data_IF_819382431163
#
_entry.id   IF_819382431163
#
_cell.length_a   1.000
_cell.length_b   1.000
_cell.length_c   1.000
_cell.angle_alpha   90.00
_cell.angle_beta   90.00
_cell.angle_gamma   90.00
#
_symmetry.space_group_name_H-M   'P 1'
#
loop_
_entity.id
_entity.type
_entity.pdbx_description
1 polymer ?
#
# COMPACT_ATOMS: atom_id res chain seq x y z
N UNK A 1 7.99 -23.05 4.16
CA UNK A 1 8.96 -22.83 4.34
C UNK A 1 9.62 -23.66 5.82
N UNK A 2 10.40 -24.75 5.43
CA UNK A 2 11.08 -25.91 6.08
C UNK A 2 11.75 -24.93 7.18
N UNK A 3 12.35 -23.74 6.97
CA UNK A 3 13.65 -23.56 7.98
C UNK A 3 13.56 -21.68 8.09
N UNK A 4 12.22 -21.71 7.98
CA UNK A 4 11.89 -20.00 8.76
C UNK A 4 12.58 -19.43 7.58
N UNK A 5 11.91 -17.67 8.00
CA UNK A 5 12.19 -16.42 6.79
C UNK A 5 13.49 -15.94 7.69
N UNK A 6 14.46 -15.74 7.12
CA UNK A 6 15.49 -14.94 7.48
C UNK A 6 15.84 -13.61 6.98
N UNK A 7 16.15 -12.54 8.38
CA UNK A 7 16.42 -11.18 7.71
C UNK A 7 18.08 -11.10 7.74
N UNK A 8 18.35 -10.33 7.04
CA UNK A 8 19.06 -10.51 5.59
C UNK A 8 20.36 -9.32 5.98
N UNK A 9 21.03 -9.67 7.29
CA UNK A 9 21.54 -8.75 8.23
C UNK A 9 23.13 -8.49 7.28
N UNK A 10 23.73 -7.17 7.05
CA UNK A 10 24.90 -6.61 6.47
C UNK A 10 25.74 -7.10 7.66
N UNK A 11 25.55 -6.91 9.28
CA UNK A 11 26.13 -6.48 10.01
C UNK A 11 25.49 -6.81 11.57
N UNK A 12 25.76 -7.28 12.61
CA UNK A 12 25.15 -7.52 13.88
C UNK A 12 24.50 -6.43 14.49
N UNK A 13 23.26 -6.93 14.53
CA UNK A 13 22.68 -5.51 14.97
C UNK A 13 23.14 -5.12 16.75
N UNK A 14 22.57 -3.54 16.72
CA UNK A 14 22.76 -2.93 18.14
C UNK A 14 22.53 -3.37 19.31
N UNK A 15 22.87 -3.65 20.13
CA UNK A 15 21.83 -3.85 21.63
C UNK A 15 21.45 -2.85 22.01
N UNK A 16 20.31 -2.68 22.33
CA UNK A 16 20.12 -1.39 22.91
C UNK A 16 19.34 -1.80 24.71
N UNK A 17 19.46 -0.89 25.22
CA UNK A 17 19.17 -1.15 26.34
C UNK A 17 18.00 -0.87 26.48
N UNK A 18 16.46 -1.76 27.04
CA UNK A 18 15.12 -1.50 27.05
C UNK A 18 15.06 -0.97 28.51
N UNK A 19 15.69 -0.38 29.37
CA UNK A 19 15.52 0.68 30.18
C UNK A 19 15.69 2.30 29.81
N UNK A 20 16.61 1.90 28.77
CA UNK A 20 16.16 3.56 27.61
C UNK A 20 15.22 4.21 26.51
N UNK A 21 14.04 2.98 26.48
CA UNK A 21 13.20 3.45 25.81
C UNK A 21 11.77 4.34 26.43
N UNK A 22 11.33 4.87 25.59
CA UNK A 22 10.45 5.10 25.85
C UNK A 22 8.92 4.87 26.74
N UNK A 23 8.94 5.34 27.53
CA UNK A 23 7.93 4.56 28.93
C UNK A 23 6.28 4.92 28.13
N UNK A 24 5.47 3.93 27.71
CA UNK A 24 4.46 3.80 27.35
C UNK A 24 3.25 4.28 28.35
N UNK A 25 2.51 4.77 28.10
CA UNK A 25 0.93 5.39 29.17
C UNK A 25 0.66 3.87 29.35
N UNK A 26 -0.05 4.13 30.49
CA UNK A 26 -0.47 2.66 31.76
C UNK A 26 -1.93 1.86 30.65
N UNK A 27 -2.71 3.06 30.00
CA UNK A 27 -3.78 2.15 28.82
C UNK A 27 -2.41 1.26 28.00
N UNK A 28 -1.87 2.29 27.37
CA UNK A 28 -0.95 1.67 26.01
C UNK A 28 0.17 -0.09 26.10
N UNK A 29 0.27 0.65 27.79
CA UNK A 29 0.73 -1.29 28.34
C UNK A 29 0.16 -2.12 28.42
N UNK A 30 -1.31 -1.97 29.00
CA UNK A 30 -2.64 -2.76 29.18
C UNK A 30 -3.00 -3.10 28.02
N UNK A 31 -3.23 -2.37 26.49
CA UNK A 31 -3.26 -3.09 25.51
C UNK A 31 -1.97 -3.41 24.42
N UNK A 32 -1.11 -3.14 24.58
CA UNK A 32 -0.17 -4.28 24.25
C UNK A 32 0.11 -5.32 24.77
N UNK A 33 0.06 -5.50 26.01
CA UNK A 33 -0.22 -6.53 26.77
C UNK A 33 -1.31 -7.84 26.54
N UNK A 34 -2.35 -6.96 25.99
CA UNK A 34 -3.51 -7.88 25.24
C UNK A 34 -2.91 -8.36 24.10
N UNK A 35 -2.57 -7.80 23.50
CA UNK A 35 -2.32 -7.53 21.95
C UNK A 35 -0.96 -8.76 22.14
N UNK A 36 -0.52 -8.65 22.53
CA UNK A 36 1.03 -9.77 22.63
C UNK A 36 0.47 -11.22 23.27
N UNK A 37 -0.14 -11.35 24.50
CA UNK A 37 -0.59 -12.32 24.86
C UNK A 37 -1.09 -13.42 23.86
N UNK A 38 -2.36 -12.59 22.81
CA UNK A 38 -2.92 -13.39 21.95
C UNK A 38 -1.76 -13.65 20.64
N UNK A 39 -0.65 -13.46 20.53
CA UNK A 39 0.29 -14.31 19.72
C UNK A 39 0.86 -14.95 20.78
N UNK A 40 1.27 -15.03 21.75
CA UNK A 40 1.73 -16.09 23.17
C UNK A 40 1.05 -17.13 22.92
N UNK A 41 -0.56 -16.96 22.79
CA UNK A 41 -0.97 -17.81 22.63
C UNK A 41 -1.37 -18.96 21.45
N UNK A 42 -0.71 -17.86 20.45
CA UNK A 42 -1.20 -18.66 19.38
C UNK A 42 1.02 -19.17 18.59
N UNK A 43 1.42 -19.19 19.62
CA UNK A 43 2.68 -19.77 19.56
C UNK A 43 3.59 -18.42 18.52
N UNK A 44 3.14 -17.46 18.02
CA UNK A 44 4.21 -16.28 17.22
C UNK A 44 4.54 -15.85 18.27
N UNK A 45 4.89 -15.62 19.44
CA UNK A 45 5.77 -14.27 20.46
C UNK A 45 5.87 -15.42 21.33
N UNK A 46 6.85 -15.41 21.95
CA UNK A 46 7.94 -16.23 23.70
C UNK A 46 7.59 -15.75 24.03
N UNK A 47 7.36 -16.24 25.58
CA UNK A 47 7.08 -15.33 26.52
C UNK A 47 5.66 -15.29 27.15
N UNK A 48 5.59 -14.70 27.96
CA UNK A 48 6.49 -13.80 29.07
C UNK A 48 7.23 -14.44 29.92
N UNK A 49 8.80 -14.07 29.68
CA UNK A 49 9.88 -14.11 30.62
C UNK A 49 10.31 -12.86 31.50
N UNK A 50 10.84 -13.41 32.16
CA UNK A 50 11.19 -12.33 33.62
C UNK A 50 11.87 -10.31 32.84
N UNK A 51 11.89 -9.77 33.27
CA UNK A 51 11.69 -8.09 32.84
C UNK A 51 13.43 -7.90 32.94
N UNK A 52 14.36 -8.99 33.28
CA UNK A 52 15.75 -9.27 33.59
C UNK A 52 16.53 -10.05 32.64
N UNK A 53 15.63 -10.48 31.94
CA UNK A 53 16.10 -11.59 30.64
C UNK A 53 16.75 -11.16 29.36
N UNK A 54 18.08 -11.72 29.59
CA UNK A 54 19.00 -10.90 28.45
C UNK A 54 19.40 -11.90 27.52
N UNK A 55 19.31 -13.05 27.52
CA UNK A 55 19.84 -13.87 26.91
C UNK A 55 18.26 -14.75 25.95
N UNK A 56 18.39 -14.86 25.03
CA UNK A 56 17.56 -16.10 24.28
C UNK A 56 17.19 -17.08 24.85
N UNK A 57 16.19 -17.56 25.11
CA UNK A 57 16.21 -19.26 26.06
C UNK A 57 15.96 -19.88 25.15
N UNK A 58 16.02 -20.17 23.76
CA UNK A 58 15.94 -20.44 22.75
C UNK A 58 17.50 -20.69 21.80
N UNK A 59 17.83 -20.11 22.04
CA UNK A 59 19.58 -19.58 20.78
C UNK A 59 20.50 -19.73 22.28
N UNK A 60 20.42 -19.34 23.20
CA UNK A 60 21.84 -18.83 24.17
C UNK A 60 21.96 -17.34 24.17
N UNK A 61 21.82 -16.88 22.75
CA UNK A 61 22.52 -15.48 22.92
C UNK A 61 21.76 -14.14 23.16
N UNK A 62 22.57 -13.45 23.25
CA UNK A 62 22.02 -12.02 23.43
C UNK A 62 20.82 -11.33 22.55
N UNK A 63 19.99 -11.15 23.71
CA UNK A 63 18.78 -10.21 23.20
C UNK A 63 18.82 -9.04 22.80
N UNK A 64 18.37 -8.70 20.94
CA UNK A 64 18.71 -7.46 20.77
C UNK A 64 16.88 -7.06 21.00
N UNK A 65 16.72 -5.95 21.83
CA UNK A 65 16.02 -4.91 22.15
C UNK A 65 15.57 -3.63 21.41
N UNK A 66 13.93 -3.97 21.01
CA UNK A 66 13.54 -2.32 20.39
C UNK A 66 12.06 -2.49 21.15
N UNK A 67 11.54 -1.29 21.65
CA UNK A 67 10.42 -0.29 22.12
C UNK A 67 9.40 -1.03 21.10
N UNK A 68 8.49 -1.15 21.47
CA UNK A 68 7.12 -1.58 20.99
C UNK A 68 5.73 -0.68 21.32
N UNK A 69 5.15 -0.45 20.37
CA UNK A 69 3.86 0.58 20.53
C UNK A 69 2.52 0.02 20.13
N UNK A 70 1.51 0.72 20.50
CA UNK A 70 0.34 0.41 20.15
C UNK A 70 -0.54 1.54 19.11
N UNK A 71 -1.13 0.71 17.79
CA UNK A 71 -2.07 1.66 17.07
C UNK A 71 -3.16 1.45 16.92
N UNK A 72 -4.04 2.01 16.60
CA UNK A 72 -5.37 2.03 16.94
C UNK A 72 -6.16 1.04 15.66
N UNK A 73 -6.80 0.10 16.02
CA UNK A 73 -7.43 -0.17 13.99
C UNK A 73 -8.74 0.39 13.67
N UNK A 74 -9.39 -0.48 12.93
CA UNK A 74 -10.51 0.26 12.22
C UNK A 74 -11.65 -0.26 13.51
N UNK A 75 -11.28 -0.95 13.97
CA UNK A 75 -12.47 -1.97 15.38
C UNK A 75 -12.74 -1.08 16.48
N UNK A 76 -13.22 -0.16 17.15
CA UNK A 76 -13.08 0.45 18.32
C UNK A 76 -12.65 -0.24 19.94
N UNK A 77 -11.45 0.30 20.20
CA UNK A 77 -11.53 -0.49 21.34
C UNK A 77 -10.18 -1.40 21.07
N UNK A 78 -10.08 -1.57 19.78
CA UNK A 78 -9.03 -3.05 19.73
C UNK A 78 -7.96 -2.28 18.91
N UNK A 79 -6.42 -2.72 19.32
CA UNK A 79 -4.92 -2.09 18.26
C UNK A 79 -4.43 -2.92 18.22
N UNK A 80 -3.15 -2.58 17.45
CA UNK A 80 -2.34 -3.20 16.66
C UNK A 80 -1.16 -3.24 17.45
N UNK A 81 -0.45 -3.98 18.13
CA UNK A 81 1.00 -4.20 18.66
C UNK A 81 2.19 -3.89 17.30
N UNK A 82 3.04 -3.10 17.63
CA UNK A 82 4.22 -3.17 16.66
C UNK A 82 5.16 -2.91 17.72
N UNK A 83 6.20 -3.54 17.13
CA UNK A 83 7.79 -3.53 17.38
C UNK A 83 8.50 -2.31 16.23
N UNK A 84 9.35 -1.79 17.10
CA UNK A 84 9.82 -0.35 16.41
C UNK A 84 11.17 -0.99 16.02
N UNK A 85 11.30 -1.36 14.69
CA UNK A 85 12.18 -1.93 14.13
C UNK A 85 13.35 -0.63 13.24
N UNK A 86 13.27 0.77 13.43
CA UNK A 86 13.46 1.62 13.04
C UNK A 86 14.33 2.23 14.60
N UNK A 87 14.08 2.12 15.71
CA UNK A 87 14.58 2.32 16.96
C UNK A 87 16.48 2.81 16.68
N UNK A 88 16.44 3.72 16.97
CA UNK A 88 17.95 4.17 16.68
C UNK A 88 18.77 5.40 17.23
N UNK A 89 18.21 5.18 19.11
CA UNK A 89 19.07 6.25 19.80
C UNK A 89 19.54 5.50 20.96
N UNK A 90 21.30 5.76 21.16
CA UNK A 90 21.83 5.51 21.29
C UNK A 90 23.12 4.18 20.08
N UNK A 91 22.40 4.12 19.42
CA UNK A 91 23.14 3.18 17.99
C UNK A 91 22.21 2.94 16.82
N UNK A 92 22.13 2.51 15.80
CA UNK A 92 22.07 2.07 14.59
C UNK A 92 20.59 0.77 14.61
N UNK A 93 19.63 1.32 14.40
CA UNK A 93 18.67 0.28 14.17
C UNK A 93 18.69 -1.50 13.47
N UNK A 94 17.74 -2.11 13.78
CA UNK A 94 18.10 -3.27 12.89
C UNK A 94 17.96 -2.81 11.48
N UNK A 95 16.73 -2.08 11.09
CA UNK A 95 16.71 -1.69 9.83
C UNK A 95 17.85 -0.76 9.08
N UNK A 96 18.61 -0.71 9.82
CA UNK A 96 20.01 0.04 9.30
C UNK A 96 20.59 -0.92 9.35
N UNK A 97 20.41 -1.99 9.71
CA UNK A 97 21.51 -3.02 9.20
C UNK A 97 20.84 -4.13 8.35
N UNK A 98 19.78 -3.49 7.92
CA UNK A 98 19.66 -4.76 7.07
C UNK A 98 19.75 -4.39 5.32
N UNK A 99 20.15 -5.56 4.25
CA UNK A 99 20.48 -5.00 3.16
C UNK A 99 19.20 -4.68 2.42
N UNK A 100 19.64 -3.43 1.60
CA UNK A 100 18.54 -2.52 0.73
C UNK A 100 17.85 -3.56 -0.09
N UNK A 101 16.53 -3.97 0.31
CA UNK A 101 15.09 -4.32 -0.47
C UNK A 101 14.44 -3.83 -0.83
N UNK A 102 14.05 -3.34 -2.11
CA UNK A 102 13.00 -3.10 -3.05
C UNK A 102 11.92 -4.29 -3.17
N UNK A 103 11.02 -3.52 -2.43
CA UNK A 103 9.58 -4.47 -3.38
C UNK A 103 8.76 -4.41 -4.23
N UNK A 104 8.93 -5.11 -5.05
CA UNK A 104 8.52 -4.84 -6.33
C UNK A 104 6.82 -5.49 -6.14
N UNK A 105 5.59 -4.47 -5.67
CA UNK A 105 4.13 -4.71 -5.60
C UNK A 105 3.80 -4.44 -7.14
N UNK A 106 2.49 -5.65 -7.11
CA UNK A 106 1.81 -5.34 -8.54
C UNK A 106 1.04 -3.39 -8.56
N UNK A 107 1.53 -3.04 -9.82
CA UNK A 107 0.65 -1.62 -9.85
C UNK A 107 -1.13 -1.94 -10.42
N UNK A 108 -1.39 -1.20 -9.80
CA UNK A 108 -3.26 -0.64 -10.48
C UNK A 108 -2.99 -1.04 -11.99
N UNK A 109 -2.42 -0.63 -13.00
CA UNK A 109 -2.66 -1.44 -14.33
C UNK A 109 -2.24 -2.52 -14.58
N UNK A 110 -1.20 -3.33 -13.67
CA UNK A 110 -0.34 -4.49 -14.18
C UNK A 110 -1.64 -5.24 -14.56
N UNK A 111 -2.42 -4.80 -12.70
CA UNK A 111 -3.58 -5.92 -12.31
C UNK A 111 -4.76 -5.44 -13.38
N UNK A 112 -5.10 -4.32 -14.06
CA UNK A 112 -6.44 -4.30 -15.10
C UNK A 112 -6.28 -5.30 -16.11
N UNK A 113 -4.78 -5.50 -16.50
CA UNK A 113 -4.82 -6.27 -17.46
C UNK A 113 -5.72 -7.60 -18.22
N UNK A 114 -5.53 -8.44 -17.03
CA UNK A 114 -6.25 -9.83 -17.11
C UNK A 114 -7.84 -9.11 -17.21
N UNK A 115 -8.20 -7.91 -16.49
CA UNK A 115 -9.69 -7.68 -16.13
C UNK A 115 -10.03 -7.49 -17.38
N UNK A 116 -9.86 -6.97 -18.70
CA UNK A 116 -9.96 -6.75 -19.77
C UNK A 116 -10.34 -8.24 -20.31
N UNK A 117 -10.41 -9.58 -19.69
CA UNK A 117 -10.88 -10.94 -20.93
C UNK A 117 -11.80 -11.26 -19.59
N UNK A 118 -11.73 -10.85 -18.79
CA UNK A 118 -12.80 -11.55 -17.18
C UNK A 118 -13.88 -10.73 -17.14
N UNK A 119 -14.64 -11.01 -16.91
CA UNK A 119 -16.12 -10.44 -16.17
C UNK A 119 -16.34 -10.82 -14.43
N UNK A 120 -15.68 -11.34 -13.94
CA UNK A 120 -15.70 -12.16 -12.43
C UNK A 120 -14.50 -12.12 -11.37
N UNK A 121 -14.65 -11.50 -10.07
CA UNK A 121 -13.45 -11.06 -9.61
C UNK A 121 -13.85 -11.96 -8.27
N UNK A 122 -13.17 -12.07 -7.40
CA UNK A 122 -13.13 -13.05 -6.02
C UNK A 122 -12.16 -12.63 -5.57
N UNK A 123 -12.21 -12.51 -4.29
CA UNK A 123 -10.77 -12.41 -3.14
C UNK A 123 -10.85 -13.32 -1.76
N UNK A 124 -10.08 -13.56 -1.44
CA UNK A 124 -9.50 -13.96 -0.25
C UNK A 124 -8.58 -12.59 0.81
N UNK A 125 -8.17 -12.78 1.79
CA UNK A 125 -7.11 -11.69 2.51
C UNK A 125 -6.65 -12.98 3.48
N UNK A 126 -5.26 -12.71 4.04
CA UNK A 126 -4.50 -13.46 4.82
C UNK A 126 -5.17 -12.85 6.28
N UNK A 127 -5.04 -13.66 7.01
CA UNK A 127 -5.09 -13.05 8.94
C UNK A 127 -3.78 -13.10 9.31
N UNK A 128 -3.46 -11.64 9.25
CA UNK A 128 -1.96 -11.45 10.44
C UNK A 128 -1.37 -11.27 9.29
N UNK A 129 -1.32 -11.56 8.24
CA UNK A 129 -0.32 -11.83 7.45
C UNK A 129 0.80 -12.23 7.65
N UNK A 130 2.22 -11.31 8.08
CA UNK A 130 3.33 -11.31 8.24
C UNK A 130 3.69 -12.13 9.42
N UNK A 131 2.53 -12.66 10.71
CA UNK A 131 2.64 -13.13 11.71
C UNK A 131 2.70 -15.03 11.02
N UNK A 132 2.36 -14.75 9.84
CA UNK A 132 2.49 -16.44 9.68
C UNK A 132 3.79 -17.08 9.02
N UNK A 133 4.79 -15.93 9.08
CA UNK A 133 6.29 -16.30 8.62
C UNK A 133 6.95 -16.16 10.08
N UNK A 134 7.07 -17.23 10.16
CA UNK A 134 8.09 -18.00 11.24
C UNK A 134 9.67 -17.58 10.90
N UNK A 135 10.65 -16.53 11.63
CA UNK A 135 11.77 -16.82 11.66
C UNK A 135 12.76 -18.16 11.70
N UNK A 136 14.08 -18.08 10.74
CA UNK A 136 14.89 -19.25 11.73
C UNK A 136 14.54 -19.15 13.26
N UNK A 137 15.48 -20.10 13.79
CA UNK A 137 15.53 -20.33 15.24
C UNK A 137 16.88 -19.16 15.36
N UNK A 138 18.05 -19.48 14.45
CA UNK A 138 19.14 -19.30 14.84
C UNK A 138 18.82 -17.52 14.94
N UNK A 139 17.53 -17.06 14.44
CA UNK A 139 17.87 -15.47 14.71
C UNK A 139 16.64 -15.09 15.78
N UNK A 140 16.25 -15.63 16.48
CA UNK A 140 15.27 -15.56 17.46
C UNK A 140 15.35 -14.65 18.29
N UNK A 141 16.83 -14.56 18.95
CA UNK A 141 16.85 -13.34 19.56
C UNK A 141 17.47 -12.14 18.84
N UNK A 142 16.89 -11.55 17.98
CA UNK A 142 17.02 -10.57 17.20
C UNK A 142 15.88 -9.24 17.42
N UNK A 143 14.98 -9.88 17.84
CA UNK A 143 13.43 -9.27 18.10
C UNK A 143 12.86 -9.40 19.35
N UNK A 144 13.17 -8.89 20.30
CA UNK A 144 12.97 -8.59 21.94
C UNK A 144 12.45 -7.22 22.06
N UNK A 145 11.36 -6.97 22.87
CA UNK A 145 10.63 -5.99 23.63
C UNK A 145 10.35 -6.47 24.83
N UNK A 146 10.60 -5.46 25.97
CA UNK A 146 10.15 -5.26 27.52
C UNK A 146 8.94 -4.48 27.48
N UNK A 147 8.21 -4.83 27.90
CA UNK A 147 6.17 -4.45 28.14
C UNK A 147 6.39 -4.55 29.50
N UNK A 148 6.54 -3.39 30.27
CA UNK A 148 6.44 -3.44 31.83
C UNK A 148 7.43 -4.53 32.33
N UNK A 149 6.89 -5.53 32.84
CA UNK A 149 8.50 -5.78 33.64
C UNK A 149 8.02 -7.58 33.07
N UNK A 150 8.16 -7.67 31.86
CA UNK A 150 8.11 -8.55 30.99
C UNK A 150 8.99 -8.00 29.73
N UNK A 151 9.17 -9.54 29.47
CA UNK A 151 10.35 -9.96 28.02
C UNK A 151 9.53 -11.13 27.08
N UNK A 152 8.96 -10.25 25.73
CA UNK A 152 8.60 -10.73 24.40
C UNK A 152 9.51 -11.17 23.88
N UNK A 153 9.58 -12.14 22.86
CA UNK A 153 10.77 -12.69 21.71
C UNK A 153 9.82 -12.58 20.70
N UNK A 154 9.48 -11.99 19.27
CA UNK A 154 8.80 -12.25 18.24
C UNK A 154 9.25 -13.18 17.42
N UNK A 155 8.73 -14.52 17.36
CA UNK A 155 9.29 -15.60 16.55
C UNK A 155 8.72 -15.42 15.46
N UNK A 156 8.09 -14.69 14.54
CA UNK A 156 7.77 -14.06 13.71
C UNK A 156 8.48 -12.79 12.63
N UNK A 157 8.18 -12.36 11.62
CA UNK A 157 8.48 -11.46 10.97
C UNK A 157 7.24 -10.30 11.20
N UNK A 158 8.32 -9.11 11.34
CA UNK A 158 7.53 -8.33 12.29
C UNK A 158 7.19 -7.11 11.27
N UNK A 159 5.78 -6.18 11.12
CA UNK A 159 5.70 -5.35 10.57
C UNK A 159 6.54 -3.66 10.27
N UNK A 160 7.65 -3.78 11.64
CA UNK A 160 8.05 -2.87 11.58
C UNK A 160 9.86 -3.41 11.05
N UNK A 161 9.90 -4.14 10.61
CA UNK A 161 11.60 -4.55 9.66
C UNK A 161 11.16 -4.66 8.49
N UNK A 162 12.56 -3.71 7.61
CA UNK A 162 12.03 -3.39 6.51
C UNK A 162 11.89 -4.46 5.09
N UNK A 163 12.47 -5.24 5.48
CA UNK A 163 12.45 -6.44 4.36
C UNK A 163 11.33 -7.64 4.42
N UNK A 164 10.60 -7.75 5.78
CA UNK A 164 9.01 -8.37 5.78
C UNK A 164 8.20 -8.07 4.26
N UNK A 165 8.13 -7.05 3.97
CA UNK A 165 7.10 -6.75 2.62
C UNK A 165 7.68 -7.42 1.84
N UNK A 166 9.48 -7.75 1.62
CA UNK A 166 9.72 -8.14 0.35
C UNK A 166 9.74 -9.77 0.24
N UNK A 167 9.96 -10.29 1.65
CA UNK A 167 10.13 -11.58 2.22
C UNK A 167 8.43 -12.44 2.03
N UNK A 168 7.41 -11.66 2.36
CA UNK A 168 5.94 -12.05 2.62
C UNK A 168 5.69 -12.12 0.73
N UNK A 169 5.83 -10.99 -0.03
CA UNK A 169 5.20 -10.41 -1.23
C UNK A 169 6.21 -11.79 -2.16
N UNK A 170 7.37 -11.82 -2.10
CA UNK A 170 7.92 -12.47 -3.14
C UNK A 170 8.61 -13.51 -2.90
N UNK A 171 8.43 -14.13 -1.57
CA UNK A 171 8.94 -15.49 -1.20
C UNK A 171 7.77 -16.46 -0.92
N UNK A 172 6.99 -15.78 0.23
CA UNK A 172 6.03 -16.45 0.64
C UNK A 172 4.48 -16.72 -0.26
N UNK A 173 3.99 -15.48 -1.03
CA UNK A 173 2.92 -14.70 -1.49
C UNK A 173 2.92 -15.09 -3.38
N UNK A 174 4.31 -15.16 -3.96
CA UNK A 174 4.36 -15.52 -5.02
C UNK A 174 4.49 -17.19 -5.24
N UNK A 175 4.99 -17.58 -4.30
CA UNK A 175 5.30 -19.32 -4.38
C UNK A 175 3.81 -19.11 -4.06
N UNK A 176 2.68 -19.36 -3.16
CA UNK A 176 1.47 -19.82 -3.35
C UNK A 176 0.60 -19.41 -4.57
N UNK A 177 0.88 -18.88 -5.55
CA UNK A 177 0.13 -18.03 -6.52
C UNK A 177 1.10 -18.76 -7.58
N UNK A 178 2.11 -19.29 -7.61
CA UNK A 178 2.95 -19.96 -8.76
C UNK A 178 1.91 -21.76 -8.56
N UNK A 179 1.78 -22.19 -6.96
CA UNK A 179 2.10 -23.07 -6.58
C UNK A 179 0.25 -23.65 -6.99
N UNK A 180 -0.82 -22.64 -7.18
CA UNK A 180 -2.34 -22.36 -7.87
C UNK A 180 -1.97 -22.26 -9.29
N UNK A 181 -1.30 -21.68 -9.79
CA UNK A 181 -1.22 -21.70 -11.56
C UNK A 181 -0.67 -23.08 -11.98
N UNK A 182 0.17 -23.41 -11.50
CA UNK A 182 1.43 -24.77 -11.22
C UNK A 182 0.77 -26.06 -11.78
N UNK A 183 0.06 -25.98 -10.29
CA UNK A 183 -1.02 -27.22 -10.00
C UNK A 183 -2.17 -27.50 -11.14
N UNK A 184 -3.16 -25.94 -11.19
CA UNK A 184 -4.33 -25.83 -11.85
C UNK A 184 -4.16 -24.91 -12.85
N UNK A 185 -3.30 -25.16 -13.67
CA UNK A 185 -3.71 -23.94 -14.82
C UNK A 185 -4.54 -23.23 -15.27
N UNK A 186 -5.23 -24.54 -15.92
CA UNK A 186 -7.18 -24.69 -16.33
C UNK A 186 -7.65 -23.76 -15.78
N UNK A 187 -7.20 -23.39 -13.94
CA UNK A 187 -8.11 -22.44 -13.55
C UNK A 187 -7.74 -20.84 -12.93
N UNK A 188 -6.53 -21.05 -13.52
CA UNK A 188 -5.80 -19.95 -12.89
C UNK A 188 -4.69 -18.96 -14.24
N UNK A 189 -4.39 -19.69 -15.55
CA UNK A 189 -4.58 -19.26 -16.60
C UNK A 189 -4.91 -19.14 -17.71
N UNK A 190 -5.01 -18.73 -18.68
CA UNK A 190 -5.41 -18.55 -19.77
C UNK A 190 -4.46 -18.69 -20.84
N UNK A 191 -4.49 -18.45 -22.41
CA UNK A 191 -3.45 -18.40 -23.45
C UNK A 191 -2.38 -17.08 -23.37
N UNK A 192 -3.11 -16.05 -22.47
CA UNK A 192 -2.56 -14.47 -22.43
C UNK A 192 -1.47 -14.72 -20.94
N UNK A 193 -2.50 -15.35 -20.00
CA UNK A 193 -1.23 -15.09 -18.72
C UNK A 193 -2.44 -15.33 -17.17
N UNK A 194 -1.92 -15.38 -16.22
CA UNK A 194 -2.31 -15.33 -15.28
C UNK A 194 -3.50 -14.83 -15.13
N UNK A 195 -4.90 -15.73 -14.25
CA UNK A 195 -5.99 -15.03 -13.58
C UNK A 195 -5.81 -15.50 -11.99
N UNK A 196 -4.68 -14.86 -11.43
CA UNK A 196 -4.80 -14.80 -9.89
C UNK A 196 -3.63 -14.00 -10.14
N UNK A 197 -3.59 -13.02 -8.64
CA UNK A 197 -2.43 -12.39 -8.51
C UNK A 197 -2.42 -11.91 -7.17
N UNK A 198 -1.88 -11.36 -6.70
CA UNK A 198 -1.85 -11.13 -5.19
C UNK A 198 -1.06 -9.63 -4.94
N UNK A 199 -1.48 -8.63 -3.99
CA UNK A 199 -0.72 -7.56 -3.22
C UNK A 199 -0.47 -7.59 -1.92
N UNK A 200 0.40 -7.79 -1.18
CA UNK A 200 0.62 -8.62 0.10
C UNK A 200 -0.69 -9.36 0.21
N UNK A 201 -1.02 -8.80 1.38
CA UNK A 201 -2.18 -10.43 1.46
C UNK A 201 -3.56 -10.38 1.56
N UNK A 202 -3.60 -9.29 0.04
CA UNK A 202 -4.82 -9.52 -0.69
C UNK A 202 -4.79 -10.22 -2.22
N UNK A 203 -5.25 -11.59 -2.21
CA UNK A 203 -4.92 -12.47 -3.36
C UNK A 203 -6.27 -12.21 -4.38
N UNK A 204 -6.32 -12.21 -5.33
CA UNK A 204 -8.13 -12.23 -6.18
C UNK A 204 -7.55 -13.37 -7.37
N UNK A 205 -8.94 -13.41 -7.88
CA UNK A 205 -8.90 -14.67 -8.67
C UNK A 205 -10.13 -14.07 -9.76
N UNK A 206 -9.46 -14.21 -11.07
CA UNK A 206 -10.56 -13.06 -12.51
C UNK A 206 -10.68 -14.87 -13.26
N UNK A 207 -11.98 -14.41 -13.26
CA UNK A 207 -12.52 -15.61 -14.59
C UNK A 207 -13.47 -14.65 -15.60
N UNK A 208 -14.10 -15.37 -16.47
CA UNK A 208 -15.07 -15.34 -17.53
C UNK A 208 -16.21 -15.62 -16.97
N UNK A 209 -16.72 -16.58 -16.17
CA UNK A 209 -17.89 -17.28 -15.78
C UNK A 209 -17.83 -16.82 -14.16
N UNK A 210 -18.86 -16.83 -13.82
CA UNK A 210 -19.45 -16.89 -12.34
C UNK A 210 -18.70 -17.71 -11.58
N UNK A 211 -19.08 -19.35 -12.28
CA UNK A 211 -18.79 -20.77 -11.87
C UNK A 211 -17.17 -20.99 -11.92
N UNK A 212 -16.20 -20.95 -13.00
CA UNK A 212 -15.12 -20.74 -12.51
C UNK A 212 -14.26 -20.10 -11.89
N UNK A 213 -14.61 -18.87 -11.00
CA UNK A 213 -14.47 -18.32 -10.26
C UNK A 213 -14.90 -18.53 -8.86
N UNK A 214 -15.76 -19.01 -8.61
CA UNK A 214 -16.23 -19.75 -7.43
C UNK A 214 -15.40 -21.28 -7.37
N UNK A 215 -14.99 -21.73 -8.69
CA UNK A 215 -13.82 -22.98 -8.14
C UNK A 215 -12.81 -22.61 -7.94
N UNK A 216 -12.23 -21.40 -8.33
CA UNK A 216 -10.95 -20.60 -8.09
C UNK A 216 -11.05 -20.46 -6.82
N UNK A 217 -11.93 -19.97 -6.36
CA UNK A 217 -11.92 -19.62 -4.81
C UNK A 217 -12.13 -20.96 -3.93
N UNK A 218 -12.68 -22.04 -4.26
CA UNK A 218 -12.58 -23.01 -3.20
C UNK A 218 -11.29 -23.71 -3.43
N UNK A 219 -10.62 -23.69 -4.59
CA UNK A 219 -9.37 -24.73 -4.74
C UNK A 219 -8.37 -23.80 -3.90
N UNK A 220 -8.34 -22.09 -4.14
CA UNK A 220 -7.72 -21.90 -3.40
C UNK A 220 -7.40 -21.98 -1.95
N UNK A 221 -8.49 -21.92 -1.13
CA UNK A 221 -9.03 -21.78 0.17
C UNK A 221 -8.83 -23.13 0.92
N UNK A 222 -8.79 -24.16 -0.12
CA UNK A 222 -8.20 -25.97 -0.29
C UNK A 222 -6.72 -25.48 -0.04
N UNK A 223 -6.03 -24.80 -0.70
CA UNK A 223 -4.66 -25.08 -0.67
C UNK A 223 -3.91 -24.56 0.48
N UNK A 224 -5.03 -23.09 0.64
CA UNK A 224 -4.36 -22.15 1.73
C UNK A 224 -4.66 -23.21 3.11
N UNK A 225 -5.44 -23.76 3.33
CA UNK A 225 -5.65 -25.13 4.45
C UNK A 225 -4.47 -25.70 4.56
N UNK A 226 -4.31 -26.42 3.27
CA UNK A 226 -3.38 -27.91 3.32
C UNK A 226 -1.92 -27.09 3.74
N UNK A 227 -1.78 -25.90 3.23
CA UNK A 227 -0.46 -25.72 3.63
C UNK A 227 -0.20 -24.46 5.10
N UNK A 228 -1.36 -24.79 5.52
CA UNK A 228 -1.24 -23.64 7.00
C UNK A 228 -1.39 -22.21 6.51
N UNK A 229 -2.20 -22.21 5.51
CA UNK A 229 -2.21 -20.44 5.72
C UNK A 229 -3.71 -19.84 6.27
N UNK A 230 -3.63 -19.13 7.23
CA UNK A 230 -4.64 -18.77 7.98
C UNK A 230 -5.44 -17.49 6.79
N UNK A 231 -6.84 -17.90 6.73
CA UNK A 231 -7.24 -17.08 5.89
C UNK A 231 -8.17 -15.94 6.80
N UNK A 232 -8.88 -15.08 6.22
CA UNK A 232 -9.60 -13.96 7.23
C UNK A 232 -11.14 -13.81 6.46
N UNK A 233 -11.85 -14.84 7.00
CA UNK A 233 -12.98 -15.19 6.24
C UNK A 233 -14.22 -13.87 6.48
N UNK A 234 -13.93 -13.01 7.44
CA UNK A 234 -14.82 -11.81 7.49
C UNK A 234 -14.10 -11.00 6.45
N UNK A 235 -13.16 -10.71 5.23
CA UNK A 235 -12.83 -10.45 4.12
C UNK A 235 -12.84 -11.11 3.06
N UNK A 236 -13.18 -12.67 2.72
CA UNK A 236 -13.46 -13.37 1.77
C UNK A 236 -14.82 -12.48 0.87
N UNK A 237 -14.47 -12.24 0.05
CA UNK A 237 -15.07 -11.89 -1.37
C UNK A 237 -15.63 -12.84 -2.32
N UNK A 238 -16.72 -13.07 -2.39
CA UNK A 238 -17.46 -13.59 -3.55
C UNK A 238 -17.48 -13.32 -4.82
N UNK A 239 -17.54 -13.94 -6.17
CA UNK A 239 -17.70 -13.41 -7.32
C UNK A 239 -18.55 -12.35 -7.89
N UNK A 240 -17.93 -11.45 -7.77
CA UNK A 240 -19.01 -10.07 -8.55
C UNK A 240 -18.08 -9.77 -9.90
N UNK A 241 -19.02 -8.85 -10.21
CA UNK A 241 -18.79 -8.04 -11.92
C UNK A 241 -18.10 -6.91 -11.94
N UNK A 242 -18.65 -6.15 -10.54
CA UNK A 242 -18.25 -4.76 -9.83
C UNK A 242 -17.86 -4.78 -8.77
N UNK A 243 -17.09 -4.82 -7.94
CA UNK A 243 -15.73 -5.45 -6.75
C UNK A 243 -14.63 -3.56 -6.54
N UNK A 244 -13.80 -3.79 -5.55
CA UNK A 244 -13.05 -2.77 -4.74
C UNK A 244 -11.88 -3.41 -5.23
N UNK A 245 -11.18 -2.70 -5.82
CA UNK A 245 -9.70 -3.33 -6.14
C UNK A 245 -8.34 -2.36 -6.00
N UNK A 246 -7.62 -2.51 -4.84
CA UNK A 246 -6.58 -1.54 -5.04
C UNK A 246 -6.91 -0.47 -4.71
N UNK A 247 -8.38 -0.38 -3.97
CA UNK A 247 -8.64 1.75 -3.96
C UNK A 247 -9.80 2.13 -5.03
N UNK A 248 -9.92 1.54 -5.90
CA UNK A 248 -10.54 1.68 -7.10
C UNK A 248 -12.07 1.20 -6.88
N UNK A 249 -12.73 1.73 -7.52
CA UNK A 249 -14.46 0.49 -8.11
C UNK A 249 -13.99 0.43 -9.24
N UNK A 250 -13.75 -1.23 -9.73
CA UNK A 250 -13.53 -1.64 -11.10
C UNK A 250 -15.20 -2.44 -11.37
N UNK A 251 -15.53 -1.90 -12.57
CA UNK A 251 -16.35 -2.89 -13.58
C UNK A 251 -15.63 -3.71 -14.33
N UNK A 252 -16.16 -4.91 -14.15
CA UNK A 252 -15.73 -5.93 -15.14
C UNK A 252 -16.45 -6.32 -16.22
N UNK A 253 -17.84 -5.58 -16.12
CA UNK A 253 -18.63 -6.15 -17.05
C UNK A 253 -18.65 -5.03 -18.59
N UNK A 254 -18.60 -4.01 -17.94
CA UNK A 254 -18.15 -2.31 -19.07
C UNK A 254 -16.74 -1.80 -19.01
N UNK A 255 -16.08 -2.71 -18.06
CA UNK A 255 -14.19 -2.69 -18.44
C UNK A 255 -14.11 -0.80 -17.90
N UNK A 256 -14.37 -0.53 -16.98
CA UNK A 256 -14.70 0.81 -16.61
C UNK A 256 -13.75 0.70 -14.90
N UNK A 257 -12.87 1.58 -14.46
CA UNK A 257 -12.34 1.95 -13.16
C UNK A 257 -12.80 3.48 -12.77
N UNK A 258 -13.11 3.40 -11.82
CA UNK A 258 -13.73 4.61 -10.93
C UNK A 258 -13.15 4.83 -8.88
N UNK A 259 -13.01 6.42 -8.85
CA UNK A 259 -12.66 6.05 -7.49
C UNK A 259 -13.99 5.99 -6.79
N UNK A 260 -14.09 5.06 -5.43
CA UNK A 260 -15.27 5.27 -4.91
C UNK A 260 -15.37 5.67 -4.14
N UNK A 261 -16.51 5.63 -3.82
CA UNK A 261 -17.48 6.55 -2.71
C UNK A 261 -16.87 6.96 -1.56
N UNK A 262 -16.51 5.57 -0.67
CA UNK A 262 -15.63 6.75 0.50
C UNK A 262 -14.57 7.41 0.15
N UNK A 263 -13.45 6.69 -0.99
CA UNK A 263 -12.54 7.67 -1.49
C UNK A 263 -12.53 8.70 -1.67
N UNK A 264 -13.49 9.17 -2.57
CA UNK A 264 -14.23 10.36 -2.91
C UNK A 264 -14.65 11.50 -1.71
N UNK A 265 -15.28 10.84 -1.19
CA UNK A 265 -15.51 11.76 0.27
C UNK A 265 -14.18 12.33 1.25
N UNK A 266 -13.45 11.48 1.46
CA UNK A 266 -12.33 11.69 2.12
C UNK A 266 -11.43 12.60 1.31
N UNK A 267 -11.16 12.12 -0.21
CA UNK A 267 -10.46 13.18 -0.86
C UNK A 267 -10.70 14.64 -0.83
N UNK A 268 -11.97 15.08 -1.01
CA UNK A 268 -12.94 15.69 -1.03
C UNK A 268 -12.72 17.07 0.27
N UNK A 269 -12.77 16.33 1.24
CA UNK A 269 -12.80 16.72 2.61
C UNK A 269 -11.20 17.13 2.60
N UNK A 270 -10.19 16.26 2.08
CA UNK A 270 -8.56 16.79 2.57
C UNK A 270 -8.61 18.10 1.95
N UNK A 271 -8.78 17.72 0.05
CA UNK A 271 -8.69 19.28 -0.88
C UNK A 271 -9.37 20.39 -0.05
N UNK A 272 -10.21 20.31 0.34
CA UNK A 272 -11.36 21.19 0.67
C UNK A 272 -10.13 21.86 2.11
N UNK A 273 -9.62 21.59 3.04
CA UNK A 273 -8.84 22.11 4.44
C UNK A 273 -7.67 22.35 3.45
N UNK A 274 -7.04 21.77 2.48
CA UNK A 274 -6.42 22.69 2.11
C UNK A 274 -6.64 23.84 1.25
N UNK A 275 -7.15 24.03 0.64
CA UNK A 275 -8.61 25.31 0.05
C UNK A 275 -8.03 26.40 1.08
N UNK A 276 -9.14 25.97 1.92
CA UNK A 276 -9.40 27.02 3.22
C UNK A 276 -8.04 27.25 3.22
N UNK A 277 -6.86 26.29 3.91
CA UNK A 277 -5.77 26.80 4.96
C UNK A 277 -4.52 27.78 3.86
N UNK A 278 -5.00 27.30 2.58
CA UNK A 278 -4.20 28.41 1.64
C UNK A 278 -4.70 29.61 1.60
N UNK A 279 -6.00 30.29 1.83
CA UNK A 279 -7.04 31.43 1.80
C UNK A 279 -6.91 32.16 2.59
N UNK A 280 -6.77 31.09 3.35
CA UNK A 280 -6.45 32.17 5.29
C UNK A 280 -4.91 32.27 5.56
N UNK A 281 -4.02 31.94 4.45
CA UNK A 281 -2.31 32.40 4.57
C UNK A 281 -1.88 31.14 5.93
N UNK A 282 -2.79 30.26 5.87
CA UNK A 282 -2.53 29.46 7.93
C UNK A 282 -1.23 28.65 7.40
N UNK A 283 -0.38 28.36 7.92
CA UNK A 283 0.93 27.53 8.07
C UNK A 283 0.14 25.52 7.96
N UNK A 284 0.64 24.76 6.89
CA UNK A 284 0.48 23.48 6.37
C UNK A 284 1.59 22.79 6.80
N UNK A 285 1.32 21.84 7.10
CA UNK A 285 2.73 21.19 7.50
C UNK A 285 2.96 20.06 6.50
N UNK A 286 4.84 20.20 6.18
CA UNK A 286 5.13 19.06 4.82
C UNK A 286 4.56 18.43 4.91
N UNK A 287 4.35 17.47 5.99
CA UNK A 287 3.76 16.11 6.23
C UNK A 287 2.57 16.05 5.33
N UNK A 288 1.71 16.86 6.06
CA UNK A 288 0.35 16.89 5.00
C UNK A 288 0.29 17.00 3.74
N UNK A 289 1.06 17.91 3.07
CA UNK A 289 1.75 17.88 1.47
C UNK A 289 1.79 16.57 1.35
N UNK A 290 2.99 15.91 1.50
CA UNK A 290 3.25 14.72 1.22
C UNK A 290 2.48 13.34 0.98
N UNK A 291 1.96 13.73 2.00
CA UNK A 291 0.00 13.07 1.91
C UNK A 291 -0.71 13.33 1.07
N UNK A 292 -0.87 14.65 0.73
CA UNK A 292 -1.74 15.51 -0.52
C UNK A 292 -0.74 14.37 -1.77
N UNK A 293 0.85 14.66 -1.74
CA UNK A 293 0.93 14.34 -3.21
C UNK A 293 0.61 13.02 -3.45
N UNK A 294 0.57 11.89 -2.38
CA UNK A 294 0.58 10.73 -2.50
C UNK A 294 -0.87 10.33 -3.00
N UNK A 295 -2.17 11.01 -2.44
CA UNK A 295 -3.10 10.95 -2.73
C UNK A 295 -3.45 11.28 -4.46
N UNK A 296 -2.72 12.56 -5.15
CA UNK A 296 -2.50 12.72 -5.94
C UNK A 296 -1.73 11.62 -6.91
N UNK A 297 -1.14 11.30 -7.29
CA UNK A 297 -0.12 10.16 -7.49
C UNK A 297 -0.77 8.94 -7.73
N UNK A 298 -1.48 8.53 -6.70
CA UNK A 298 -1.96 7.06 -6.55
C UNK A 298 -3.79 7.54 -7.49
N UNK A 299 -4.47 9.06 -7.74
CA UNK A 299 -5.47 8.74 -8.56
C UNK A 299 -4.74 8.69 -9.81
N UNK A 300 -3.41 9.33 -10.37
CA UNK A 300 -2.54 9.72 -11.58
C UNK A 300 -2.83 8.26 -12.22
N UNK A 301 -2.58 7.25 -11.23
CA UNK A 301 -2.20 5.64 -11.63
C UNK A 301 -3.39 5.84 -12.62
N UNK A 302 -4.82 5.93 -12.41
CA UNK A 302 -5.28 5.06 -13.16
C UNK A 302 -5.94 6.17 -14.13
N UNK A 303 -5.83 7.83 -13.33
CA UNK A 303 -6.56 9.16 -14.40
C UNK A 303 -5.25 9.81 -15.03
N UNK A 304 -4.47 9.59 -15.74
CA UNK A 304 -3.29 10.07 -16.83
C UNK A 304 -3.35 11.19 -16.80
N UNK A 305 -4.43 11.93 -17.55
CA UNK A 305 -4.11 13.54 -17.61
C UNK A 305 -4.22 14.13 -16.86
N UNK A 306 -4.52 14.20 -15.08
CA UNK A 306 -4.02 14.42 -14.03
C UNK A 306 -2.85 14.90 -13.66
N UNK A 307 -1.80 14.09 -14.26
CA UNK A 307 -0.47 14.59 -14.04
C UNK A 307 0.40 15.92 -14.06
N UNK A 308 -0.37 16.49 -14.40
CA UNK A 308 -0.05 17.90 -15.31
C UNK A 308 0.00 18.42 -13.76
N UNK A 309 -1.22 18.31 -13.78
CA UNK A 309 -1.71 19.09 -11.77
C UNK A 309 -0.83 18.54 -10.36
N UNK A 310 0.04 17.85 -10.94
CA UNK A 310 1.10 17.51 -9.32
C UNK A 310 2.32 18.65 -9.78
N UNK A 311 2.63 19.10 -10.27
CA UNK A 311 4.02 20.24 -10.38
C UNK A 311 3.81 20.66 -9.46
N UNK A 312 3.08 21.96 -9.10
CA UNK A 312 3.04 22.73 -7.83
C UNK A 312 3.47 22.22 -6.47
N UNK A 313 2.91 20.94 -6.61
CA UNK A 313 2.84 20.30 -5.09
C UNK A 313 4.47 19.33 -5.02
N UNK A 314 4.52 19.02 -6.19
CA UNK A 314 6.10 18.68 -5.96
C UNK A 314 6.74 19.84 -6.10
N UNK A 315 7.18 21.03 -6.61
CA UNK A 315 7.87 22.30 -6.21
C UNK A 315 7.93 22.35 -4.78
N UNK A 316 6.80 22.41 -3.83
CA UNK A 316 6.92 22.44 -2.40
C UNK A 316 7.96 21.29 -1.96
N UNK A 317 7.55 19.96 -2.26
CA UNK A 317 8.81 19.20 -1.83
C UNK A 317 10.36 19.05 -2.04
N UNK A 318 10.57 20.13 -3.30
CA UNK A 318 12.00 19.84 -3.78
C UNK A 318 12.63 20.99 -2.80
N UNK A 319 14.08 20.66 -2.88
CA UNK A 319 15.01 21.63 -1.97
C UNK A 319 14.47 21.67 -0.45
N UNK A 320 14.75 23.30 -0.18
CA UNK A 320 15.00 23.73 1.11
C UNK A 320 13.74 23.46 1.72
N UNK A 321 12.76 23.81 0.98
CA UNK A 321 11.03 23.80 1.15
C UNK A 321 10.54 22.68 1.49
N UNK A 322 11.29 21.51 1.12
CA UNK A 322 10.92 20.28 1.75
C UNK A 322 11.38 19.90 3.03
N UNK A 323 12.52 20.52 3.14
CA UNK A 323 13.09 20.07 4.43
C UNK A 323 12.65 20.71 5.63
N UNK A 324 11.58 21.73 5.25
CA UNK A 324 10.68 23.13 6.90
C UNK A 324 9.86 21.90 7.17
N UNK A 325 9.63 22.16 8.44
CA UNK A 325 8.63 21.43 9.04
C UNK A 325 7.04 21.60 8.39
N UNK A 326 7.00 22.90 7.78
CA UNK A 326 5.99 23.59 7.72
C UNK A 326 6.31 24.41 6.54
N UNK A 327 5.09 24.63 5.61
CA UNK A 327 4.78 25.62 4.35
C UNK A 327 3.72 27.01 4.65
N UNK A 328 4.49 28.28 4.41
CA UNK A 328 3.88 29.09 4.45
C UNK A 328 3.33 30.11 3.29
N UNK A 329 1.97 29.88 2.84
CA UNK A 329 1.53 30.31 1.90
C UNK A 329 1.95 32.28 1.42
N UNK A 330 1.60 32.40 2.63
CA UNK A 330 2.25 34.58 2.69
C UNK A 330 3.45 34.58 2.43
N UNK A 331 4.70 33.48 2.49
CA UNK A 331 6.05 33.62 2.30
C UNK A 331 6.64 32.89 0.44
N UNK A 332 5.42 32.62 -0.04
CA UNK A 332 5.78 32.05 -1.46
C UNK A 332 3.98 32.00 -1.91
N UNK A 333 4.09 33.44 -2.18
CA UNK A 333 1.97 33.57 -2.52
C UNK A 333 2.29 32.93 -4.29
N UNK A 334 2.97 33.12 -4.88
CA UNK A 334 3.09 32.56 -5.98
C UNK A 334 2.73 31.22 -6.40
N UNK A 335 3.95 30.52 -5.66
CA UNK A 335 3.53 28.74 -5.96
C UNK A 335 2.28 28.64 -4.74
N UNK A 336 1.82 29.33 -3.89
CA UNK A 336 0.68 28.82 -3.13
C UNK A 336 -0.02 29.28 -3.58
N UNK A 337 -0.21 30.04 -5.60
CA UNK A 337 -1.44 30.62 -5.77
C UNK A 337 -1.88 29.37 -6.90
N UNK A 338 -0.70 28.68 -7.19
CA UNK A 338 -0.61 27.70 -8.52
C UNK A 338 -0.98 25.85 -8.02
N UNK A 339 -0.74 26.02 -6.40
CA UNK A 339 -1.31 25.02 -5.52
C UNK A 339 -2.48 25.82 -5.32
N UNK A 340 -2.90 26.45 -5.19
CA UNK A 340 -4.58 26.37 -5.31
C UNK A 340 -5.20 26.18 -6.46
N UNK A 341 -4.90 27.23 -7.43
CA UNK A 341 -5.42 26.68 -8.64
C UNK A 341 -5.36 25.16 -9.38
N UNK A 342 -4.14 24.22 -8.58
CA UNK A 342 -4.48 23.10 -8.82
C UNK A 342 -5.22 22.00 -8.14
N UNK A 343 -5.05 22.32 -6.76
CA UNK A 343 -6.66 21.65 -6.24
C UNK A 343 -7.77 22.46 -6.30
N UNK A 344 -8.28 23.31 -7.31
CA UNK A 344 -9.38 23.63 -7.48
C UNK A 344 -9.60 22.65 -8.73
N UNK A 345 -8.85 22.65 -9.53
CA UNK A 345 -8.85 21.48 -10.88
C UNK A 345 -9.38 19.94 -9.97
N UNK A 346 -8.24 19.45 -8.90
CA UNK A 346 -8.16 18.49 -8.20
C UNK A 346 -10.12 18.05 -7.54
N UNK A 347 -10.24 19.11 -7.31
CA UNK A 347 -11.68 19.29 -5.89
C UNK A 347 -12.54 18.49 -7.20
N UNK A 348 -12.83 19.55 -8.74
CA UNK A 348 -13.94 19.44 -9.72
C UNK A 348 -13.63 17.89 -10.05
N UNK A 349 -12.41 17.48 -10.67
CA UNK A 349 -12.17 16.19 -11.16
C UNK A 349 -12.63 15.22 -10.69
N UNK A 350 -12.35 15.01 -9.04
CA UNK A 350 -12.87 14.11 -8.48
C UNK A 350 -14.84 14.27 -7.54
N UNK A 351 -15.25 15.73 -7.56
CA UNK A 351 -16.83 15.88 -7.81
C UNK A 351 -17.27 15.14 -8.64
N UNK A 352 -16.67 15.07 -9.96
CA UNK A 352 -17.33 14.66 -11.08
C UNK A 352 -17.67 13.09 -11.06
N UNK A 353 -16.78 12.17 -10.17
CA UNK A 353 -16.96 11.21 -10.24
C UNK A 353 -16.43 10.44 -11.45
N UNK A 354 -15.09 10.39 -11.42
CA UNK A 354 -14.23 10.37 -13.37
C UNK A 354 -14.33 8.76 -13.16
N UNK A 355 -14.74 8.48 -14.40
CA UNK A 355 -14.58 7.09 -15.08
C UNK A 355 -13.31 7.05 -16.00
N UNK A 356 -12.68 6.05 -16.22
CA UNK A 356 -11.97 5.47 -17.15
C UNK A 356 -12.16 4.63 -17.88
N UNK A 357 -11.65 3.79 -19.21
CA UNK A 357 -11.94 2.71 -19.98
C UNK A 357 -10.57 2.04 -19.26
N UNK A 358 -10.46 0.39 -19.07
CA UNK A 358 -9.39 -0.09 -19.44
C UNK A 358 -8.54 0.04 -20.13
N UNK A 359 -9.01 0.22 -21.47
CA UNK A 359 -8.73 0.08 -23.02
C UNK A 359 -7.50 0.95 -22.63
N UNK A 360 -8.46 2.34 -22.12
CA UNK A 360 -7.27 3.49 -22.50
C UNK A 360 -6.19 3.96 -21.14
N UNK A 361 -6.19 2.95 -19.90
CA UNK A 361 -5.29 2.90 -19.04
C UNK A 361 -4.43 1.79 -19.54
N UNK A 362 -4.40 0.86 -20.34
CA UNK A 362 -3.59 -0.18 -20.90
C UNK A 362 -2.60 0.52 -21.98
N UNK A 363 -3.07 1.80 -22.79
CA UNK A 363 -3.14 1.90 -24.17
C UNK A 363 -3.86 1.51 -25.12
N UNK A 364 -4.36 0.73 -25.23
CA UNK A 364 -5.21 0.12 -26.10
C UNK A 364 -6.45 1.14 -26.84
N UNK A 365 -5.91 2.52 -27.43
CA UNK A 365 -6.65 3.19 -27.71
C UNK A 365 -7.35 2.67 -29.22
N UNK A 366 -9.09 2.45 -28.94
CA UNK A 366 -9.72 2.18 -30.26
C UNK A 366 -9.33 2.98 -31.45
N UNK A 367 -9.13 2.68 -32.73
CA UNK A 367 -8.48 3.14 -33.95
C UNK A 367 -9.02 4.38 -34.49
N UNK A 368 -10.50 4.95 -33.53
CA UNK A 368 -11.70 5.66 -34.03
C UNK A 368 -11.57 6.73 -32.95
N UNK A 369 -10.84 6.85 -31.48
CA UNK A 369 -10.42 7.75 -30.96
C UNK A 369 -9.74 8.65 -31.00
N UNK A 370 -10.04 9.93 -30.85
CA UNK A 370 -9.14 11.26 -31.39
C UNK A 370 -7.26 11.73 -30.74
N UNK A 371 -6.87 12.11 -31.54
CA UNK A 371 -5.31 11.82 -31.08
C UNK A 371 -5.10 13.37 -30.67
N UNK A 372 -4.81 13.47 -29.08
CA UNK A 372 -4.51 15.05 -28.45
C UNK A 372 -3.19 15.03 -28.91
N UNK A 373 -2.73 16.08 -29.97
CA UNK A 373 -1.21 17.04 -30.35
C UNK A 373 -0.93 18.05 -28.83
N UNK A 374 -0.14 18.19 -28.53
CA UNK A 374 0.30 19.28 -27.18
C UNK A 374 1.64 19.34 -27.23
N UNK A 375 2.12 20.67 -27.52
CA UNK A 375 2.76 21.33 -27.62
C UNK A 375 3.29 22.39 -26.76
N UNK A 376 4.52 21.97 -25.86
CA UNK A 376 4.82 23.14 -24.61
C UNK A 376 5.95 24.46 -25.60
N UNK A 377 5.60 25.60 -25.30
CA UNK A 377 6.82 26.63 -25.46
C UNK A 377 6.88 27.32 -24.57
N UNK A 378 8.84 27.17 -23.89
CA UNK A 378 8.95 28.10 -22.29
C UNK A 378 8.87 29.58 -22.38
N UNK A 379 7.79 29.90 -22.57
CA UNK A 379 7.47 31.49 -23.52
C UNK A 379 6.15 31.60 -23.64
N UNK A 380 5.40 31.03 -24.41
CA UNK A 380 4.02 31.31 -24.32
C UNK A 380 2.54 29.97 -23.41
N UNK A 381 3.50 29.09 -23.23
CA UNK A 381 2.58 28.14 -22.12
C UNK A 381 2.27 26.86 -23.21
N UNK A 382 1.55 25.97 -23.03
CA UNK A 382 0.86 24.92 -23.24
C UNK A 382 -0.33 25.04 -24.50
N UNK A 383 -0.37 24.88 -25.88
CA UNK A 383 -1.38 24.50 -26.79
C UNK A 383 -1.36 23.49 -26.78
N UNK A 384 -2.92 22.78 -27.18
CA UNK A 384 -3.05 21.44 -27.72
C UNK A 384 -4.23 21.47 -28.48
N UNK A 385 -4.11 20.42 -29.05
CA UNK A 385 -5.30 19.87 -30.60
C UNK A 385 -5.93 18.90 -30.14
N UNK A 386 -7.12 18.47 -29.95
CA UNK A 386 -7.52 18.00 -30.14
C UNK A 386 -8.37 17.24 -31.36
N UNK A 387 -8.05 15.79 -31.76
CA UNK A 387 -8.28 15.67 -33.21
C UNK A 387 -9.61 14.04 -33.18
N UNK A 388 -10.81 14.43 -33.11
CA UNK A 388 -11.80 13.59 -33.03
C UNK A 388 -11.48 12.78 -34.39
N UNK A 389 -11.36 11.50 -34.47
CA UNK A 389 -11.26 10.25 -35.92
C UNK A 389 -12.53 10.24 -36.10
N UNK A 390 -13.11 11.01 -36.62
CA UNK A 390 -14.44 10.66 -37.47
C UNK A 390 -13.99 11.26 -38.62
N UNK A 391 -13.76 10.64 -40.22
CA UNK A 391 -12.96 10.43 -41.29
C UNK A 391 -14.29 10.92 -42.39
N UNK A 392 -15.27 12.69 -42.23
CA UNK A 392 -16.07 12.89 -43.42
C UNK A 392 -15.91 14.33 -42.61
N UNK A 393 -15.13 15.27 -41.76
CA UNK A 393 -15.68 16.65 -41.86
C UNK A 393 -14.01 17.34 -42.08
N UNK A 394 -14.33 17.60 -42.86
CA UNK A 394 -12.94 18.59 -43.56
C UNK A 394 -13.16 19.49 -42.33
N UNK A 395 -11.60 19.93 -41.91
CA UNK A 395 -11.59 21.08 -41.22
C UNK A 395 -12.00 22.56 -41.28
N UNK A 396 -12.90 23.09 -40.91
CA UNK A 396 -13.18 24.49 -40.92
C UNK A 396 -12.36 25.35 -40.50
N UNK A 397 -11.42 26.17 -40.83
CA UNK A 397 -10.83 27.03 -40.41
C UNK A 397 -11.49 27.99 -39.51
N UNK A 398 -11.49 27.80 -38.17
CA UNK A 398 -11.97 28.56 -36.90
C UNK A 398 -10.22 28.53 -35.75
N UNK A 399 -9.91 29.24 -36.22
CA UNK A 399 -8.66 29.43 -35.21
C UNK A 399 -9.18 30.23 -34.55
N UNK A 400 -9.39 29.21 -33.15
CA UNK A 400 -9.53 29.53 -31.27
C UNK A 400 -8.53 29.34 -30.74
N UNK A 401 -7.48 30.03 -30.60
CA UNK A 401 -6.57 30.08 -29.24
C UNK A 401 -7.54 29.93 -27.71
N UNK A 402 -7.19 28.98 -27.17
CA UNK A 402 -7.69 28.80 -25.47
C UNK A 402 -6.09 28.56 -24.89
#
# INVERSE_FOLDING_TARGET
>A
MKFGAEIPLREMPYFHNPGSFPRMEKWQTVAALEAVYKFVKEGKVLGPFPGDTRLCPVTGKPLCFYPSFVVPKSTPGSYRWILNASYNRGGPSINDRISDYTTKLISVRESLEPCLRTRFMSRIDLRRAFKQLFRKISQLNLLATKIGDQVFIDATMSMGLRNTCKLFEEDFMKAFVRGLVHHHPQLFSDDIGWLVDNYLDDIWFLADTQRKNEIQLLVAEYWANWLGIELNDNKRELPRSVTRHLGFQIDLEHKMVSITLKHKNRILAFFNRFIVCIRSNGRIPIRDIQRMLGLQIWISTVFRVTRQFLTSTCEVLRGDLGKRRFFFPRHNRVLASRILFDLKFWRRFVKGSPTSSFKYLLGQLPPNEGSLYSDASSLFGMGGVFLFGNAHHKPRDSGGLF
#
